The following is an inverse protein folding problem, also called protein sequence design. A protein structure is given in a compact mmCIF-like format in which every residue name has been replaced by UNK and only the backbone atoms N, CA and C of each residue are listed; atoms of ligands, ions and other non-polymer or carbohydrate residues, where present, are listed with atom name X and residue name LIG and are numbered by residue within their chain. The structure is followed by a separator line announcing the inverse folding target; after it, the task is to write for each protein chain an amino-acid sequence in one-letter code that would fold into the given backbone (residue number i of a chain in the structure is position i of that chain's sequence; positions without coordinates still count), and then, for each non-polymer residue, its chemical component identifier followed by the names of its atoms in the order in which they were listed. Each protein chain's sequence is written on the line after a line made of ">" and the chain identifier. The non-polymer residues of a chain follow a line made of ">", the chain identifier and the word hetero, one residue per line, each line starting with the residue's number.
data_IF_230594789025
#
_entry.id   IF_230594789025
#
_cell.length_a   1.000
_cell.length_b   1.000
_cell.length_c   1.000
_cell.angle_alpha   90.00
_cell.angle_beta   90.00
_cell.angle_gamma   90.00
#
_symmetry.space_group_name_H-M   'P 1'
#
loop_
_entity.id
_entity.type
_entity.pdbx_description
1 polymer ?
#
# COMPACT_ATOMS: atom_id res chain seq x y z
N UNK A 1 -7.39 -17.80 0.20
CA UNK A 1 -6.46 -17.04 -0.62
C UNK A 1 -7.50 -17.46 -2.02
N UNK A 2 -7.74 -16.68 -3.03
CA UNK A 2 -8.37 -17.02 -4.84
C UNK A 2 -7.73 -16.38 -5.27
N UNK A 3 -7.25 -16.98 -5.98
CA UNK A 3 -6.51 -16.09 -7.15
C UNK A 3 -7.87 -15.66 -8.15
N UNK A 4 -6.87 -14.51 -8.65
CA UNK A 4 -7.80 -13.42 -9.93
C UNK A 4 -7.49 -14.05 -10.89
N UNK A 5 -9.04 -14.38 -11.75
CA UNK A 5 -9.02 -15.73 -12.70
C UNK A 5 -8.70 -14.54 -14.20
N UNK A 6 -9.60 -13.36 -13.67
CA UNK A 6 -9.58 -13.00 -15.24
C UNK A 6 -8.97 -10.98 -15.39
N UNK A 7 -8.46 -10.48 -15.63
CA UNK A 7 -8.33 -8.74 -16.00
C UNK A 7 -6.89 -8.77 -16.15
N UNK A 8 -6.67 -7.33 -15.13
CA UNK A 8 -5.50 -6.79 -15.62
C UNK A 8 -4.67 -7.31 -14.18
N UNK A 9 -5.31 -7.77 -13.35
CA UNK A 9 -4.79 -8.71 -12.07
C UNK A 9 -4.86 -10.27 -12.17
N UNK A 10 -4.94 -11.28 -13.14
CA UNK A 10 -5.08 -12.38 -13.60
C UNK A 10 -3.37 -12.67 -12.73
N UNK A 11 -3.89 -14.08 -12.29
CA UNK A 11 -2.72 -14.54 -11.52
C UNK A 11 -2.28 -13.63 -10.27
N UNK A 12 -2.56 -12.89 -9.50
CA UNK A 12 -2.74 -12.03 -7.86
C UNK A 12 -3.33 -13.12 -7.49
N UNK A 13 -3.11 -12.99 -6.18
CA UNK A 13 -4.05 -14.03 -5.02
C UNK A 13 -4.82 -12.57 -4.45
N UNK A 14 -5.87 -12.85 -4.31
CA UNK A 14 -6.68 -12.21 -3.64
C UNK A 14 -7.07 -12.52 -2.09
N UNK A 15 -7.18 -11.66 -0.93
CA UNK A 15 -6.50 -12.09 0.45
C UNK A 15 -8.37 -11.83 0.56
N UNK A 16 -8.92 -13.03 1.54
CA UNK A 16 -9.75 -13.88 2.23
C UNK A 16 -9.90 -12.98 3.34
N UNK A 17 -10.13 -11.67 3.94
CA UNK A 17 -10.50 -11.10 4.78
C UNK A 17 -11.33 -12.08 5.83
N UNK A 18 -11.50 -11.99 7.06
CA UNK A 18 -11.99 -12.82 8.02
C UNK A 18 -12.83 -11.66 8.41
N UNK A 19 -14.56 -11.79 8.50
CA UNK A 19 -15.75 -10.64 8.94
C UNK A 19 -15.01 -10.64 10.59
N UNK A 20 -14.79 -11.89 11.49
CA UNK A 20 -14.70 -11.85 12.95
C UNK A 20 -13.64 -11.40 13.24
N UNK A 21 -12.42 -11.68 12.33
CA UNK A 21 -11.14 -10.75 12.89
C UNK A 21 -11.70 -9.67 12.63
N UNK A 22 -11.69 -9.26 11.85
CA UNK A 22 -12.32 -7.37 11.68
C UNK A 22 -13.47 -6.95 12.27
N UNK A 23 -13.90 -7.46 12.80
CA UNK A 23 -15.16 -6.89 14.59
C UNK A 23 -13.79 -6.81 15.35
N UNK A 24 -13.47 -7.78 16.06
CA UNK A 24 -12.45 -7.86 16.82
C UNK A 24 -11.16 -6.74 16.71
N UNK A 25 -10.55 -6.45 15.49
CA UNK A 25 -9.76 -5.46 15.67
C UNK A 25 -10.37 -4.17 15.64
N UNK A 26 -11.60 -3.84 15.09
CA UNK A 26 -11.99 -2.57 15.08
C UNK A 26 -12.27 -2.09 16.88
N UNK A 27 -12.69 -3.22 17.32
CA UNK A 27 -13.35 -2.96 19.29
C UNK A 27 -12.07 -2.54 19.51
N UNK A 28 -10.57 -3.24 19.24
CA UNK A 28 -9.78 -2.92 19.54
C UNK A 28 -8.73 -1.48 19.82
N UNK A 29 -9.38 -1.51 18.60
CA UNK A 29 -9.02 0.11 18.37
C UNK A 29 -9.87 1.34 18.99
N UNK A 30 -10.84 0.98 19.18
CA UNK A 30 -11.83 1.97 19.80
C UNK A 30 -11.19 1.69 21.50
N UNK A 31 -11.47 0.32 21.95
CA UNK A 31 -10.56 0.61 23.47
C UNK A 31 -9.20 0.82 23.82
N UNK A 32 -8.61 1.53 22.40
CA UNK A 32 -7.27 1.22 23.02
C UNK A 32 -6.89 2.58 22.10
N UNK A 33 -7.57 3.92 22.64
CA UNK A 33 -7.56 5.06 21.87
C UNK A 33 -6.03 5.20 22.11
N UNK A 34 -4.96 5.92 22.98
CA UNK A 34 -3.84 5.86 23.10
C UNK A 34 -3.03 4.94 21.86
N UNK A 35 -3.38 3.77 21.86
CA UNK A 35 -2.30 3.25 20.76
C UNK A 35 -2.81 3.75 19.68
N UNK A 36 -4.22 3.65 19.10
CA UNK A 36 -4.74 4.27 17.88
C UNK A 36 -4.18 5.23 17.84
N UNK A 37 -4.41 6.61 18.65
CA UNK A 37 -3.29 7.54 18.48
C UNK A 37 -1.95 7.69 17.90
N UNK A 38 -1.07 6.59 18.51
CA UNK A 38 0.00 6.86 18.51
C UNK A 38 0.45 5.82 16.60
N UNK A 39 -0.33 4.97 16.59
CA UNK A 39 -0.40 4.22 15.18
C UNK A 39 -1.18 5.59 14.09
N UNK A 40 -2.02 6.18 14.58
CA UNK A 40 -2.40 7.14 13.38
C UNK A 40 -1.55 8.31 13.16
N UNK A 41 -0.22 8.84 13.83
CA UNK A 41 0.57 9.75 13.64
C UNK A 41 1.75 8.80 13.11
N UNK A 42 1.82 7.86 13.14
CA UNK A 42 2.53 7.28 12.45
C UNK A 42 2.76 7.07 11.17
N UNK A 43 1.67 6.33 10.83
CA UNK A 43 0.93 6.93 9.84
C UNK A 43 0.53 7.98 8.90
N UNK A 44 0.99 8.90 9.54
CA UNK A 44 0.84 10.65 8.86
C UNK A 44 2.22 10.81 8.40
N UNK A 45 3.36 10.64 9.36
CA UNK A 45 4.60 10.26 9.08
C UNK A 45 5.01 9.60 7.68
N UNK A 46 4.49 8.32 7.96
CA UNK A 46 4.68 7.53 6.77
C UNK A 46 4.27 8.18 5.52
N UNK A 47 3.22 8.55 5.95
CA UNK A 47 2.47 9.50 4.25
C UNK A 47 3.33 10.79 3.90
N UNK A 48 3.62 11.61 4.91
CA UNK A 48 4.78 11.94 4.82
C UNK A 48 5.94 12.06 3.95
N UNK A 49 6.62 11.21 4.51
CA UNK A 49 7.80 10.62 4.07
C UNK A 49 8.02 9.93 3.13
N UNK A 50 6.96 9.29 2.43
CA UNK A 50 6.96 8.61 1.03
C UNK A 50 6.19 8.27 0.74
N UNK A 51 4.91 9.49 0.41
CA UNK A 51 3.72 9.03 -0.20
C UNK A 51 3.32 10.60 -0.77
N UNK A 52 4.36 11.44 -0.37
CA UNK A 52 4.00 12.81 -0.57
C UNK A 52 4.24 13.37 -2.59
N UNK A 53 3.63 13.98 -3.01
CA UNK A 53 3.67 13.81 -4.73
C UNK A 53 4.92 14.27 -4.90
N UNK A 54 6.03 14.86 -4.16
CA UNK A 54 7.40 15.28 -4.25
C UNK A 54 8.02 13.60 -4.75
N UNK A 55 8.38 12.91 -3.30
CA UNK A 55 8.95 11.71 -3.52
C UNK A 55 8.01 10.85 -4.18
N UNK A 56 6.90 11.02 -4.48
CA UNK A 56 6.10 10.02 -5.68
C UNK A 56 6.75 9.85 -6.74
N UNK A 57 6.36 11.98 -7.55
CA UNK A 57 7.29 12.19 -8.63
C UNK A 57 8.91 11.96 -8.80
N UNK A 58 9.86 11.86 -8.11
CA UNK A 58 10.88 11.69 -8.42
C UNK A 58 11.19 9.95 -8.39
N UNK A 59 10.24 8.96 -7.64
CA UNK A 59 10.16 7.43 -7.94
C UNK A 59 9.90 7.80 -9.86
N UNK A 60 8.93 7.91 -10.41
CA UNK A 60 8.70 7.69 -11.42
C UNK A 60 9.03 8.55 -12.45
N UNK A 61 9.79 9.36 -12.67
CA UNK A 61 10.69 9.82 -13.49
C UNK A 61 11.51 9.11 -13.79
N UNK A 62 12.87 8.70 -12.12
CA UNK A 62 14.00 7.75 -12.40
C UNK A 62 13.30 6.71 -12.93
N UNK A 63 11.94 5.48 -12.71
CA UNK A 63 11.37 4.82 -13.53
C UNK A 63 11.73 5.03 -14.90
N UNK A 64 10.95 6.34 -15.61
CA UNK A 64 10.46 6.59 -16.88
C UNK A 64 12.11 6.65 -17.33
N UNK A 65 13.13 7.10 -16.91
CA UNK A 65 14.76 7.06 -17.56
C UNK A 65 15.22 5.76 -17.19
N UNK A 66 15.02 4.82 -16.59
CA UNK A 66 15.12 3.29 -16.48
C UNK A 66 14.73 2.56 -18.01
N UNK A 67 13.16 2.65 -18.23
CA UNK A 67 12.87 2.48 -19.56
C UNK A 67 13.48 2.75 -20.45
N UNK A 68 13.39 3.81 -20.73
CA UNK A 68 14.08 4.77 -21.88
C UNK A 68 15.63 4.32 -22.15
N UNK A 69 16.29 3.76 -21.41
CA UNK A 69 17.46 3.49 -20.84
C UNK A 69 17.58 2.12 -21.92
N UNK A 70 16.67 1.47 -21.22
CA UNK A 70 16.51 -0.15 -21.69
C UNK A 70 16.70 -0.23 -23.49
N UNK A 71 15.25 0.38 -23.40
CA UNK A 71 15.09 0.83 -25.02
C UNK A 71 15.97 1.15 -25.85
N UNK A 72 17.04 1.92 -25.87
CA UNK A 72 18.01 2.41 -26.33
C UNK A 72 19.13 1.38 -26.32
N UNK A 73 19.31 0.38 -25.33
CA UNK A 73 20.23 -0.70 -25.76
C UNK A 73 20.00 -1.80 -26.38
N UNK A 74 18.29 -1.95 -27.11
CA UNK A 74 17.77 -2.86 -27.79
C UNK A 74 17.46 -2.74 -28.97
#
# INVERSE_FOLDING_TARGET
>A
MSEVKEGPFEGHQWAEPSVDKLRVLMRHVMSNPYEAKVKGNRGRDDMVQKFTPEVVTEFVANQIEIIFDEQRRT
#
